data_IF_873435390441
#
_entry.id   IF_873435390441
#
_cell.length_a   1.000
_cell.length_b   1.000
_cell.length_c   1.000
_cell.angle_alpha   90.00
_cell.angle_beta   90.00
_cell.angle_gamma   90.00
#
_symmetry.space_group_name_H-M   'P 1'
#
loop_
_entity.id
_entity.type
_entity.pdbx_description
1 polymer ?
#
# COMPACT_ATOMS: atom_id res chain seq x y z
N UNK A 1 11.16 -5.41 -4.23
CA UNK A 1 9.85 -5.78 -3.51
C UNK A 1 10.49 -5.05 -1.57
N UNK A 2 9.00 -4.32 -0.93
CA UNK A 2 9.43 -4.26 0.65
C UNK A 2 7.75 -4.41 0.75
N UNK A 3 8.04 -5.55 1.85
CA UNK A 3 6.94 -5.89 2.58
C UNK A 3 6.62 -6.25 4.14
N UNK A 4 5.63 -5.79 4.73
CA UNK A 4 5.84 -5.85 6.29
C UNK A 4 4.16 -6.64 6.47
N UNK A 5 4.51 -7.11 7.49
CA UNK A 5 3.48 -7.63 8.13
C UNK A 5 2.83 -6.69 9.88
N UNK A 6 1.74 -6.55 9.89
CA UNK A 6 1.54 -5.86 11.32
C UNK A 6 1.00 -7.00 12.43
N UNK A 7 0.88 -6.78 13.61
CA UNK A 7 0.71 -7.26 13.97
C UNK A 7 -0.67 -8.43 14.62
N UNK A 8 -1.91 -7.76 13.54
CA UNK A 8 -2.99 -8.39 13.55
C UNK A 8 -2.86 -9.30 12.56
N UNK A 9 -1.84 -9.33 11.40
CA UNK A 9 -1.75 -10.14 10.49
C UNK A 9 -1.67 -10.12 9.24
N UNK A 10 -2.35 -8.63 8.88
CA UNK A 10 -2.57 -7.82 7.60
C UNK A 10 -1.38 -7.40 7.13
N UNK A 11 -1.13 -8.05 6.01
CA UNK A 11 -0.15 -7.48 5.15
C UNK A 11 0.38 -6.05 4.15
N UNK A 12 1.59 -5.60 4.26
CA UNK A 12 1.53 -4.43 3.16
C UNK A 12 2.16 -4.98 2.26
N UNK A 13 2.86 -3.82 0.89
CA UNK A 13 3.58 -4.35 0.18
C UNK A 13 3.74 -3.41 -0.90
N UNK A 14 5.10 -2.80 -1.35
CA UNK A 14 5.61 -1.75 -2.13
C UNK A 14 5.75 -2.91 -3.03
N UNK A 15 5.48 -2.95 -4.76
CA UNK A 15 6.18 -3.41 -5.58
C UNK A 15 6.79 -2.60 -6.64
N UNK A 16 8.22 -2.22 -6.87
CA UNK A 16 8.89 -1.33 -7.51
C UNK A 16 9.41 -1.95 -9.35
N UNK A 17 8.81 -1.10 -10.15
CA UNK A 17 9.19 -2.28 -11.62
C UNK A 17 9.90 -1.46 -12.45
N UNK A 18 10.51 -1.23 -12.89
CA UNK A 18 11.70 -0.19 -13.68
C UNK A 18 10.51 -0.35 -15.15
N UNK A 19 10.31 0.83 -15.19
CA UNK A 19 9.75 1.31 -16.64
C UNK A 19 10.58 1.57 -17.66
N UNK A 20 11.84 1.89 -17.18
CA UNK A 20 13.00 2.39 -18.05
C UNK A 20 13.95 2.74 -17.42
N UNK A 21 14.97 3.43 -17.67
CA UNK A 21 16.38 4.29 -16.99
C UNK A 21 16.07 4.92 -15.57
N UNK A 22 14.76 5.64 -16.21
CA UNK A 22 14.25 7.17 -15.10
C UNK A 22 13.24 6.72 -14.28
N UNK A 23 12.48 6.02 -14.78
CA UNK A 23 11.02 5.62 -14.32
C UNK A 23 11.01 4.42 -13.79
N UNK A 24 10.14 4.70 -12.19
CA UNK A 24 9.76 2.83 -11.62
C UNK A 24 7.93 3.29 -11.47
N UNK A 25 7.70 2.50 -11.84
CA UNK A 25 6.07 2.09 -11.39
C UNK A 25 6.29 1.36 -9.96
N UNK A 26 5.46 2.43 -9.24
CA UNK A 26 5.19 1.83 -7.54
C UNK A 26 3.68 1.31 -7.84
N UNK A 27 3.25 -0.16 -7.13
CA UNK A 27 2.31 -0.58 -6.76
C UNK A 27 2.74 -0.86 -5.10
N UNK A 28 1.01 -0.26 -4.83
CA UNK A 28 1.07 -0.01 -3.01
C UNK A 28 -0.23 -1.04 -2.87
N UNK A 29 -0.01 -2.12 -2.23
CA UNK A 29 -0.74 -2.89 -1.97
C UNK A 29 -1.32 -3.12 -0.03
N UNK A 30 -2.38 -3.45 0.53
CA UNK A 30 -3.18 -3.31 1.37
C UNK A 30 -4.02 -4.65 1.56
N UNK A 31 -3.34 -5.89 2.17
CA UNK A 31 -3.67 -7.43 1.98
C UNK A 31 -4.49 -7.58 3.54
N UNK A 32 -5.92 -6.91 3.56
CA UNK A 32 -6.46 -7.18 4.59
C UNK A 32 -7.02 -8.69 4.85
N UNK A 33 -7.24 -9.46 4.20
CA UNK A 33 -7.66 -11.16 3.64
C UNK A 33 -6.58 -11.68 4.88
N UNK A 34 -5.08 -11.52 5.15
CA UNK A 34 -4.61 -12.32 5.61
C UNK A 34 -4.55 -11.99 7.33
N UNK A 35 -5.51 -10.90 7.92
CA UNK A 35 -5.62 -11.13 8.82
C UNK A 35 -6.10 -11.77 9.65
N UNK A 36 -6.10 -12.05 11.28
CA UNK A 36 -6.42 -12.65 12.07
C UNK A 36 -7.90 -12.17 12.12
N UNK A 37 -8.63 -11.43 11.96
CA UNK A 37 -9.81 -10.44 12.22
C UNK A 37 -10.03 -9.63 11.16
N UNK A 38 -10.93 -10.07 9.46
CA UNK A 38 -10.49 -9.02 8.68
C UNK A 38 -11.96 -8.45 8.80
N UNK A 39 -12.84 -9.42 9.26
CA UNK A 39 -14.23 -8.53 9.48
C UNK A 39 -14.17 -7.15 10.66
N UNK A 40 -13.08 -6.70 11.35
CA UNK A 40 -13.07 -6.15 12.57
C UNK A 40 -12.82 -4.91 11.47
N UNK A 41 -11.99 -5.47 10.58
CA UNK A 41 -11.32 -3.80 9.45
C UNK A 41 -11.77 -3.75 8.43
N UNK A 42 -12.50 -4.80 7.66
CA UNK A 42 -13.74 -3.97 7.17
C UNK A 42 -15.29 -3.39 7.74
N UNK A 43 -15.48 -3.33 9.15
CA UNK A 43 -16.43 -2.69 9.91
C UNK A 43 -15.79 -1.67 10.12
N UNK A 44 -14.42 -1.18 10.73
CA UNK A 44 -14.04 -0.05 10.53
C UNK A 44 -13.54 0.39 8.84
N UNK A 45 -13.77 0.05 8.37
CA UNK A 45 -13.81 0.19 7.13
C UNK A 45 -12.35 0.87 6.55
N UNK A 46 -11.57 0.18 7.48
CA UNK A 46 -10.01 -0.18 6.87
C UNK A 46 -9.80 0.00 5.30
N UNK A 47 -10.20 -0.92 4.68
CA UNK A 47 -10.21 -1.00 3.25
C UNK A 47 -10.02 0.22 2.23
N UNK A 48 -11.34 0.65 2.59
CA UNK A 48 -11.55 1.82 1.83
C UNK A 48 -10.91 3.38 2.12
N UNK A 49 -10.45 3.37 3.51
CA UNK A 49 -10.05 4.19 4.19
C UNK A 49 -8.38 4.04 3.32
N UNK A 50 -7.78 2.77 3.83
CA UNK A 50 -6.74 2.95 3.11
C UNK A 50 -6.61 2.72 1.58
N UNK A 51 -7.25 2.23 0.79
CA UNK A 51 -7.01 2.80 -0.62
C UNK A 51 -7.20 4.36 -0.82
N UNK A 52 -8.05 5.19 -0.28
CA UNK A 52 -7.89 6.82 -0.27
C UNK A 52 -6.09 7.14 -0.09
N UNK A 53 -5.92 6.23 1.17
CA UNK A 53 -4.22 6.26 1.77
C UNK A 53 -2.99 6.36 0.92
N UNK A 54 -3.16 5.06 0.06
CA UNK A 54 -2.74 4.59 -1.17
C UNK A 54 -2.49 5.87 -2.20
N UNK A 55 -3.63 5.92 -2.32
CA UNK A 55 -3.34 7.26 -3.93
C UNK A 55 -2.67 8.58 -2.82
N UNK A 56 -2.86 8.95 -1.80
CA UNK A 56 -2.31 10.17 -1.81
C UNK A 56 -0.83 9.77 -0.88
N UNK A 57 -0.69 8.73 -0.86
CA UNK A 57 1.03 8.40 -0.22
C UNK A 57 1.62 8.22 -1.92
N UNK A 58 0.86 7.18 -3.03
CA UNK A 58 1.77 7.43 -4.19
C UNK A 58 1.76 8.84 -4.67
N UNK A 59 1.02 9.86 -5.03
CA UNK A 59 0.92 11.13 -5.36
C UNK A 59 2.27 11.66 -4.44
N UNK A 60 2.00 11.63 -3.44
CA UNK A 60 3.36 12.08 -1.86
C UNK A 60 4.76 11.83 -2.99
N UNK A 61 4.48 10.26 -3.13
CA UNK A 61 5.94 10.09 -3.61
C UNK A 61 6.38 10.24 -4.85
N UNK A 62 5.28 10.34 -5.47
CA UNK A 62 5.65 11.30 -7.15
C UNK A 62 6.20 12.69 -7.24
N UNK A 63 5.33 13.16 -5.96
CA UNK A 63 6.03 14.77 -5.95
C UNK A 63 7.58 15.41 -5.38
N UNK A 64 8.07 13.85 -4.43
CA UNK A 64 8.99 14.08 -3.29
C UNK A 64 10.26 13.86 -4.79
N UNK A 65 9.86 12.84 -5.28
CA UNK A 65 10.80 12.32 -6.36
C UNK A 65 11.18 13.59 -7.91
N UNK A 66 10.02 13.90 -7.91
CA UNK A 66 9.69 14.90 -9.09
C UNK A 66 10.28 16.22 -9.06
N UNK A 67 10.47 16.81 -7.69
CA UNK A 67 11.08 17.76 -6.76
C UNK A 67 12.16 18.35 -6.75
#
# INVERSE_FOLDING_TARGET
MIAWRHFSGHRWRYRLEPLDEDRTRVTETFDWSTARTPRLLEWMRAPQKNARAIERTLERLKSIVDA
#
